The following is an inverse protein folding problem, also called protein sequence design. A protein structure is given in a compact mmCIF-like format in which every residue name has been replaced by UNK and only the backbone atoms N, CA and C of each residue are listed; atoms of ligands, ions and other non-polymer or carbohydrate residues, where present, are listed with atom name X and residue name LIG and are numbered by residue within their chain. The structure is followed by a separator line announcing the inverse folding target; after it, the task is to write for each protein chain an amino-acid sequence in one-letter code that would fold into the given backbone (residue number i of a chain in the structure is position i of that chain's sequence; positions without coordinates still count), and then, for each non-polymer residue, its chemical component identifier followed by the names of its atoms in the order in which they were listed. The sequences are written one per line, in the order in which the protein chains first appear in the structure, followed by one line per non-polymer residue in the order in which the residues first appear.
data_IF_526482544762
#
_entry.id   IF_526482544762
#
_cell.length_a   1.000
_cell.length_b   1.000
_cell.length_c   1.000
_cell.angle_alpha   90.00
_cell.angle_beta   90.00
_cell.angle_gamma   90.00
#
_symmetry.space_group_name_H-M   'P 1'
#
loop_
_entity.id
_entity.type
_entity.pdbx_description
1 polymer ?
#
# COMPACT_ATOMS: atom_id res chain seq x y z
N UNK A 1 -17.65 0.88 -17.31
CA UNK A 1 -17.05 0.35 -15.95
C UNK A 1 -15.74 0.97 -16.15
N UNK A 2 -14.79 1.89 -15.32
CA UNK A 2 -13.57 2.25 -15.10
C UNK A 2 -12.40 1.27 -14.73
N UNK A 3 -11.37 1.21 -15.64
CA UNK A 3 -10.37 -0.09 -14.70
C UNK A 3 -10.22 0.16 -13.44
N UNK A 4 -10.20 0.98 -12.73
CA UNK A 4 -9.99 1.11 -11.11
C UNK A 4 -11.11 0.41 -10.30
N UNK A 5 -12.40 0.61 -10.95
CA UNK A 5 -13.26 -0.14 -10.51
C UNK A 5 -13.66 -2.15 -11.15
N UNK A 6 -12.70 -2.11 -11.26
CA UNK A 6 -11.99 -3.65 -11.80
C UNK A 6 -11.49 -4.20 -11.53
N UNK A 7 -10.39 -3.74 -10.97
CA UNK A 7 -9.06 -4.12 -10.09
C UNK A 7 -9.91 -4.16 -8.65
N UNK A 8 -10.74 -3.17 -8.51
CA UNK A 8 -11.29 -3.00 -6.82
C UNK A 8 -11.89 -4.46 -6.78
N UNK A 9 -12.80 -4.78 -7.95
CA UNK A 9 -13.81 -6.09 -7.82
C UNK A 9 -13.16 -7.32 -8.05
N UNK A 10 -11.99 -7.68 -8.68
CA UNK A 10 -11.10 -8.44 -9.07
C UNK A 10 -10.35 -8.55 -7.35
N UNK A 11 -9.77 -7.62 -6.71
CA UNK A 11 -9.87 -7.90 -4.98
C UNK A 11 -10.56 -8.37 -4.40
N UNK A 12 -11.54 -7.74 -4.13
CA UNK A 12 -12.87 -7.91 -3.66
C UNK A 12 -12.92 -9.64 -3.91
N UNK A 13 -13.30 -9.77 -5.28
CA UNK A 13 -13.35 -11.50 -5.49
C UNK A 13 -12.01 -12.36 -5.25
N UNK A 14 -11.69 -11.89 -5.38
CA UNK A 14 -9.77 -12.74 -4.69
C UNK A 14 -10.14 -12.98 -2.82
N UNK A 15 -10.61 -11.53 -2.27
CA UNK A 15 -10.64 -12.19 -1.20
C UNK A 15 -11.26 -12.60 -0.72
N UNK A 16 -12.56 -13.07 -1.66
CA UNK A 16 -14.11 -13.70 -1.61
C UNK A 16 -13.43 -15.42 -1.18
N UNK A 17 -12.92 -15.34 -2.49
CA UNK A 17 -12.06 -16.69 -2.94
C UNK A 17 -11.20 -17.72 -1.32
N UNK A 18 -10.19 -16.69 -1.13
CA UNK A 18 -9.36 -16.85 -0.28
C UNK A 18 -10.16 -17.23 1.16
N UNK A 19 -11.30 -16.29 1.74
CA UNK A 19 -12.14 -16.85 2.79
C UNK A 19 -12.94 -18.09 2.87
N UNK A 20 -13.12 -18.68 1.29
CA UNK A 20 -13.89 -19.77 1.06
C UNK A 20 -13.15 -21.02 1.23
N UNK A 21 -11.68 -20.49 0.81
CA UNK A 21 -10.47 -22.02 0.93
C UNK A 21 -10.24 -21.89 2.26
N UNK A 22 -10.19 -20.44 2.92
CA UNK A 22 -9.29 -21.10 4.60
C UNK A 22 -10.95 -21.50 5.64
N UNK A 23 -12.20 -21.42 5.35
CA UNK A 23 -13.25 -21.77 6.16
C UNK A 23 -13.43 -23.41 5.60
N UNK A 24 -12.94 -23.72 4.08
CA UNK A 24 -13.06 -25.42 3.87
C UNK A 24 -11.91 -25.91 4.33
N UNK A 25 -10.40 -25.24 4.60
CA UNK A 25 -9.44 -25.67 5.42
C UNK A 25 -9.44 -26.08 7.01
N UNK A 26 -10.37 -24.87 7.49
CA UNK A 26 -10.44 -24.83 8.86
C UNK A 26 -11.51 -26.14 9.21
N UNK A 27 -12.71 -26.15 8.34
CA UNK A 27 -13.05 -27.42 8.22
C UNK A 27 -12.60 -28.80 8.23
N UNK A 28 -11.88 -28.58 7.42
CA UNK A 28 -10.82 -29.88 7.04
C UNK A 28 -10.16 -30.64 8.59
N UNK A 29 -9.09 -29.32 8.76
CA UNK A 29 -8.41 -30.19 9.92
C UNK A 29 -9.09 -30.22 11.30
N UNK A 30 -10.33 -29.49 11.69
CA UNK A 30 -11.41 -29.96 12.64
C UNK A 30 -11.54 -31.05 12.32
N UNK A 31 -12.42 -31.68 11.55
CA UNK A 31 -12.75 -32.93 10.86
C UNK A 31 -11.74 -34.17 11.30
N UNK A 32 -10.30 -33.88 10.68
CA UNK A 32 -9.48 -34.51 11.41
C UNK A 32 -9.04 -34.95 12.69
N UNK A 33 -8.97 -33.46 13.74
CA UNK A 33 -8.80 -33.72 14.66
C UNK A 33 -9.65 -34.34 15.23
N UNK A 34 -10.62 -34.55 15.14
CA UNK A 34 -11.89 -35.20 15.84
C UNK A 34 -12.46 -36.71 15.11
N UNK A 35 -11.94 -36.87 14.25
CA UNK A 35 -12.16 -38.14 13.61
C UNK A 35 -13.71 -38.35 13.12
N UNK A 36 -13.89 -36.83 12.58
CA UNK A 36 -15.52 -37.31 11.41
C UNK A 36 -15.20 -37.64 10.28
N UNK A 37 -16.52 -37.85 9.69
CA UNK A 37 -16.09 -37.74 8.20
C UNK A 37 -15.65 -36.68 7.39
N UNK A 38 -14.55 -36.93 6.78
CA UNK A 38 -13.46 -35.84 5.54
C UNK A 38 -14.95 -35.78 4.58
N UNK A 39 -15.51 -36.83 4.07
CA UNK A 39 -16.29 -36.54 2.69
C UNK A 39 -17.11 -35.33 3.18
N UNK A 40 -17.66 -34.74 3.96
CA UNK A 40 -18.76 -33.89 4.49
C UNK A 40 -18.22 -32.67 4.76
N UNK A 41 -16.63 -31.91 4.03
CA UNK A 41 -16.06 -30.98 4.86
C UNK A 41 -16.34 -30.01 3.67
N UNK A 42 -17.35 -29.06 4.05
CA UNK A 42 -17.72 -28.00 3.95
C UNK A 42 -17.78 -26.66 4.17
N UNK A 43 -17.69 -25.81 3.31
CA UNK A 43 -17.34 -24.04 3.72
C UNK A 43 -18.12 -23.83 5.38
N UNK A 44 -19.24 -24.55 4.56
CA UNK A 44 -20.60 -24.08 5.61
C UNK A 44 -20.57 -25.47 7.14
N UNK A 45 -19.83 -26.54 7.10
CA UNK A 45 -19.77 -27.22 8.14
C UNK A 45 -19.39 -26.76 9.49
N UNK A 46 -18.14 -25.95 9.19
CA UNK A 46 -17.46 -25.08 10.14
C UNK A 46 -18.49 -23.68 11.14
N UNK A 47 -19.58 -23.40 10.36
CA UNK A 47 -20.38 -22.16 10.77
C UNK A 47 -21.39 -23.46 11.52
N UNK A 48 -21.93 -24.86 11.25
CA UNK A 48 -22.52 -25.44 12.20
C UNK A 48 -22.17 -26.03 13.11
N UNK A 49 -20.79 -26.80 13.20
CA UNK A 49 -20.52 -26.89 14.34
C UNK A 49 -20.08 -25.67 15.18
N UNK A 50 -19.89 -24.66 14.91
CA UNK A 50 -19.97 -23.57 15.36
C UNK A 50 -21.51 -23.28 16.64
N UNK A 51 -22.16 -23.34 15.74
CA UNK A 51 -23.70 -23.27 15.94
C UNK A 51 -24.26 -24.34 16.97
N UNK A 52 -23.83 -25.45 17.42
CA UNK A 52 -23.95 -26.26 17.66
C UNK A 52 -23.06 -26.47 18.89
N UNK A 53 -21.89 -26.72 19.08
CA UNK A 53 -20.71 -26.56 20.05
C UNK A 53 -20.28 -24.92 20.85
N UNK A 54 -20.56 -23.68 20.16
CA UNK A 54 -20.72 -22.44 21.11
C UNK A 54 -20.81 -22.30 22.64
N UNK A 55 -21.93 -23.04 22.96
CA UNK A 55 -22.02 -23.53 24.67
C UNK A 55 -22.01 -24.57 25.10
N UNK A 56 -21.31 -25.78 24.54
CA UNK A 56 -20.74 -27.17 25.32
C UNK A 56 -20.30 -26.88 26.10
N UNK A 57 -20.09 -27.80 27.00
CA UNK A 57 -19.28 -28.15 28.38
C UNK A 57 -17.75 -28.04 28.28
N UNK A 58 -17.20 -28.68 27.52
CA UNK A 58 -16.08 -28.83 26.71
C UNK A 58 -15.45 -27.79 26.25
N UNK A 59 -14.90 -27.42 27.70
CA UNK A 59 -13.65 -25.72 27.28
C UNK A 59 -12.59 -25.92 25.88
N UNK A 60 -12.67 -27.08 25.87
CA UNK A 60 -11.15 -27.07 24.83
C UNK A 60 -11.91 -26.90 23.35
N UNK A 61 -12.87 -27.78 22.96
CA UNK A 61 -13.41 -27.88 22.47
C UNK A 61 -13.99 -26.02 21.69
N UNK A 62 -14.96 -25.88 22.46
CA UNK A 62 -15.47 -24.56 22.35
C UNK A 62 -14.47 -23.20 22.07
N UNK A 63 -12.80 -23.28 23.03
CA UNK A 63 -12.29 -22.51 22.49
C UNK A 63 -11.91 -22.59 20.97
N UNK A 64 -11.04 -24.04 20.47
CA UNK A 64 -10.92 -24.33 18.89
C UNK A 64 -11.59 -23.49 17.98
N UNK A 65 -13.25 -23.64 18.43
CA UNK A 65 -14.02 -23.67 17.46
C UNK A 65 -14.73 -21.85 16.59
N UNK A 66 -14.13 -21.17 18.36
CA UNK A 66 -14.60 -19.93 18.50
C UNK A 66 -13.23 -19.53 17.94
N UNK A 67 -12.08 -20.23 18.23
CA UNK A 67 -10.79 -19.45 17.72
C UNK A 67 -10.46 -19.77 15.75
N UNK A 68 -11.07 -20.96 15.69
CA UNK A 68 -10.84 -21.42 13.90
C UNK A 68 -12.26 -20.37 13.23
N UNK A 69 -13.33 -20.13 14.03
CA UNK A 69 -14.45 -18.78 13.32
C UNK A 69 -13.69 -17.11 13.12
N UNK A 70 -13.39 -17.02 14.13
CA UNK A 70 -12.21 -15.38 14.18
C UNK A 70 -11.67 -15.59 13.64
N UNK A 71 -10.46 -15.93 13.58
CA UNK A 71 -9.22 -16.35 13.13
C UNK A 71 -9.13 -15.59 11.36
N UNK A 72 -10.26 -16.47 10.88
CA UNK A 72 -10.13 -15.48 9.06
C UNK A 72 -10.12 -13.83 9.59
N UNK A 73 -11.39 -13.39 10.22
CA UNK A 73 -11.86 -12.33 10.56
C UNK A 73 -10.59 -11.15 11.22
N UNK A 74 -9.96 -11.73 12.00
CA UNK A 74 -8.63 -11.40 12.73
C UNK A 74 -7.44 -10.89 11.87
N UNK A 75 -7.46 -12.08 11.05
CA UNK A 75 -6.22 -12.01 9.81
C UNK A 75 -6.60 -11.15 8.73
N UNK A 76 -8.04 -10.85 8.44
CA UNK A 76 -8.67 -9.73 7.59
C UNK A 76 -8.73 -7.83 7.99
N UNK A 77 -8.78 -7.80 9.29
CA UNK A 77 -8.10 -7.16 10.47
C UNK A 77 -6.78 -6.64 10.32
N UNK A 78 -5.99 -7.28 10.59
CA UNK A 78 -4.93 -7.26 10.64
C UNK A 78 -3.95 -6.61 9.17
N UNK A 79 -4.53 -7.34 8.00
CA UNK A 79 -4.05 -7.01 6.90
C UNK A 79 -4.44 -5.34 6.30
N UNK A 80 -5.87 -4.98 6.64
CA UNK A 80 -5.86 -3.80 6.28
C UNK A 80 -5.35 -2.78 7.34
N UNK A 81 -5.34 -3.11 8.73
CA UNK A 81 -4.31 -2.16 9.02
C UNK A 81 -2.77 -2.23 8.89
N UNK A 82 -2.44 -2.98 8.41
CA UNK A 82 -1.14 -3.24 7.80
C UNK A 82 -1.23 -2.31 6.16
N UNK A 83 -1.99 -2.47 5.46
CA UNK A 83 -2.04 -1.62 4.23
C UNK A 83 -1.99 -0.26 4.52
N UNK A 84 -3.19 -0.04 5.77
CA UNK A 84 -2.79 1.56 6.08
C UNK A 84 -1.29 2.12 6.98
N UNK A 85 -1.10 1.34 7.09
CA UNK A 85 -0.02 1.90 7.67
C UNK A 85 1.19 1.75 6.72
N UNK A 86 1.40 0.58 5.49
CA UNK A 86 2.33 0.59 4.39
C UNK A 86 1.79 1.62 3.80
N UNK A 87 0.79 2.47 3.75
CA UNK A 87 0.18 3.29 2.35
C UNK A 87 0.94 4.43 2.63
N UNK A 88 2.25 4.79 1.81
CA UNK A 88 2.80 6.19 2.17
C UNK A 88 2.02 7.16 1.93
N UNK A 89 2.14 7.81 2.85
CA UNK A 89 1.58 9.04 3.20
C UNK A 89 1.93 10.34 1.92
N UNK A 90 1.64 9.96 0.94
CA UNK A 90 2.48 10.62 -0.17
C UNK A 90 1.52 12.28 0.06
N UNK A 91 2.34 12.94 0.19
CA UNK A 91 2.62 14.14 0.84
C UNK A 91 1.54 15.49 -0.21
N UNK A 92 0.66 15.61 -0.22
CA UNK A 92 -0.35 16.42 -0.97
C UNK A 92 -0.14 17.43 -1.42
N UNK A 93 0.70 18.25 -0.90
CA UNK A 93 1.01 19.25 -1.41
C UNK A 93 2.82 19.69 -2.16
N UNK A 94 3.32 17.85 -2.03
CA UNK A 94 4.74 17.60 -2.02
C UNK A 94 5.38 18.29 -0.78
N UNK A 95 6.46 18.01 -0.61
CA UNK A 95 7.28 18.13 0.48
C UNK A 95 7.74 19.55 0.64
N UNK A 96 6.79 20.77 0.57
CA UNK A 96 7.28 22.27 0.18
C UNK A 96 8.36 22.44 0.89
N UNK A 97 9.06 22.26 1.49
CA UNK A 97 10.53 22.68 2.32
C UNK A 97 11.66 23.38 1.39
N UNK A 98 12.15 24.64 1.77
CA UNK A 98 13.25 25.01 1.35
C UNK A 98 14.12 24.13 0.74
N UNK A 99 15.09 24.02 -0.24
CA UNK A 99 16.19 23.39 -0.98
C UNK A 99 17.40 23.04 -0.15
N UNK A 100 17.49 21.84 0.38
CA UNK A 100 18.84 21.92 1.01
C UNK A 100 20.18 22.08 0.23
N UNK A 101 21.38 22.36 0.43
CA UNK A 101 22.56 22.37 -0.48
C UNK A 101 22.66 21.21 -1.24
N UNK A 102 22.59 19.92 -0.44
CA UNK A 102 22.80 18.90 -1.40
C UNK A 102 21.73 18.69 -2.70
N UNK A 103 20.31 19.19 -2.53
CA UNK A 103 18.86 18.92 -3.44
C UNK A 103 19.97 20.30 -4.34
N UNK A 104 20.43 21.42 -3.60
CA UNK A 104 20.31 22.51 -5.01
C UNK A 104 21.75 21.88 -6.15
N UNK A 105 23.07 21.53 -5.15
CA UNK A 105 23.88 20.85 -6.14
C UNK A 105 23.41 19.91 -7.34
N UNK A 106 22.42 18.57 -6.55
CA UNK A 106 21.72 17.86 -7.59
C UNK A 106 21.10 18.40 -8.73
N UNK A 107 20.46 19.26 -8.11
CA UNK A 107 19.85 20.28 -9.87
C UNK A 107 20.73 20.85 -9.94
N UNK A 108 22.20 20.71 -9.81
CA UNK A 108 22.89 21.45 -10.92
C UNK A 108 23.39 22.69 -10.60
N UNK A 109 22.37 23.53 -10.00
CA UNK A 109 22.22 25.13 -10.00
C UNK A 109 23.94 25.58 -9.60
N UNK A 110 25.03 24.94 -9.10
CA UNK A 110 25.83 25.25 -8.45
C UNK A 110 27.31 25.06 -9.38
N UNK A 111 27.07 23.79 -9.60
CA UNK A 111 28.14 23.21 -10.94
C UNK A 111 27.41 22.48 -11.90
N UNK A 112 27.24 23.21 -12.78
CA UNK A 112 26.45 22.83 -14.50
C UNK A 112 27.28 21.77 -14.82
N UNK A 113 26.85 20.91 -15.41
CA UNK A 113 27.87 19.65 -15.93
C UNK A 113 28.44 19.86 -17.25
N UNK A 114 27.97 21.20 -18.11
CA UNK A 114 28.51 21.75 -19.30
C UNK A 114 29.05 22.73 -19.22
N UNK A 115 29.69 23.29 -18.04
CA UNK A 115 30.70 24.44 -17.42
C UNK A 115 29.61 25.30 -17.61
N UNK A 116 30.98 26.30 -16.98
CA UNK A 116 30.31 28.25 -17.03
C UNK A 116 29.71 28.64 -18.40
N UNK A 117 30.29 28.17 -19.17
CA UNK A 117 30.68 29.40 -20.45
C UNK A 117 29.24 29.43 -21.34
N UNK A 118 28.21 28.91 -21.26
CA UNK A 118 26.71 29.33 -21.39
C UNK A 118 25.66 29.67 -20.17
N UNK A 119 25.86 29.65 -19.13
CA UNK A 119 24.50 29.44 -18.23
C UNK A 119 24.82 31.03 -17.55
N UNK A 120 23.26 31.37 -16.86
CA UNK A 120 22.96 32.50 -16.98
C UNK A 120 22.76 32.52 -15.08
N UNK A 121 23.62 33.48 -14.66
CA UNK A 121 23.22 33.77 -12.73
C UNK A 121 21.75 34.46 -12.75
N UNK A 122 21.35 33.03 -11.58
CA UNK A 122 19.76 33.48 -11.28
C UNK A 122 19.95 33.99 -9.80
N UNK A 123 21.08 34.16 -9.13
CA UNK A 123 20.94 34.29 -7.82
C UNK A 123 22.05 33.82 -6.83
N UNK A 124 21.66 34.10 -5.81
CA UNK A 124 22.93 33.64 -4.44
C UNK A 124 22.10 32.91 -3.61
N UNK A 125 22.75 31.81 -3.06
CA UNK A 125 22.20 30.94 -2.12
C UNK A 125 23.28 30.97 -1.10
N UNK A 126 23.39 31.21 0.08
CA UNK A 126 24.17 30.61 1.06
C UNK A 126 25.90 30.26 0.40
N UNK A 127 26.09 31.66 0.11
CA UNK A 127 27.36 32.16 -0.72
C UNK A 127 28.20 31.80 -2.10
N UNK A 128 27.10 30.75 -2.90
CA UNK A 128 27.31 30.01 -3.80
C UNK A 128 26.44 30.81 -4.68
N UNK A 129 27.02 31.63 -5.92
CA UNK A 129 26.03 32.11 -6.81
C UNK A 129 25.63 30.44 -7.48
N UNK A 130 23.82 30.83 -7.66
CA UNK A 130 23.18 29.84 -8.70
C UNK A 130 23.13 30.46 -10.20
N UNK A 131 23.69 29.51 -10.86
CA UNK A 131 23.93 29.33 -12.24
C UNK A 131 23.03 28.27 -13.10
N UNK A 132 21.85 28.39 -14.49
CA UNK A 132 21.10 28.42 -14.99
C UNK A 132 22.14 27.36 -16.08
N UNK A 133 22.03 26.25 -16.64
CA UNK A 133 22.34 26.19 -18.35
C UNK A 133 21.98 26.69 -19.54
N UNK A 134 22.06 27.05 -20.13
CA UNK A 134 20.74 27.30 -21.83
C UNK A 134 20.29 28.53 -21.46
N UNK A 135 19.86 28.66 -22.43
CA UNK A 135 18.89 30.02 -22.75
C UNK A 135 17.44 29.74 -22.73
N UNK A 136 16.88 28.39 -22.35
CA UNK A 136 15.63 28.01 -22.27
C UNK A 136 14.88 28.87 -21.58
N UNK A 137 15.30 30.04 -20.66
CA UNK A 137 14.37 30.57 -19.90
C UNK A 137 14.79 32.45 -20.32
N UNK A 138 15.08 32.67 -21.17
CA UNK A 138 15.60 33.61 -22.17
C UNK A 138 14.29 34.23 -23.27
N UNK A 139 14.07 34.82 -22.81
CA UNK A 139 13.05 35.57 -23.99
C UNK A 139 13.34 37.08 -24.74
N UNK A 140 14.15 36.62 -25.87
CA UNK A 140 14.98 37.56 -26.41
C UNK A 140 13.95 38.69 -26.84
N UNK A 141 13.10 39.26 -26.37
CA UNK A 141 12.32 40.19 -26.56
C UNK A 141 13.31 41.98 -27.06
N UNK A 142 14.09 42.05 -27.76
CA UNK A 142 14.69 43.29 -28.13
C UNK A 142 14.47 43.91 -29.68
N UNK A 143 13.14 43.85 -29.78
CA UNK A 143 13.13 44.59 -31.13
C UNK A 143 13.31 45.78 -31.01
N UNK A 144 14.36 46.45 -31.71
CA UNK A 144 14.56 47.73 -32.00
C UNK A 144 13.29 48.78 -32.44
N UNK A 145 13.07 49.25 -31.63
CA UNK A 145 12.00 51.02 -32.00
C UNK A 145 12.98 51.99 -33.01
N UNK A 146 12.85 51.63 -33.81
CA UNK A 146 13.22 52.43 -34.64
C UNK A 146 12.60 54.04 -34.76
#
# INVERSE_FOLDING_TARGET
MSDTSKKVLFGIFACVVLLVLFYWAASFIFMQIYGLPVGMSRPWTIIQYWAMYRESGYKWLRLAVNFCFFFPWLLLVGLAVLIVLTKDKRALHGAARFATMAEVKKAGLIDPKKGLDKTILVGKFKDRYLTYGGFQFVLPEFQRIN
#
